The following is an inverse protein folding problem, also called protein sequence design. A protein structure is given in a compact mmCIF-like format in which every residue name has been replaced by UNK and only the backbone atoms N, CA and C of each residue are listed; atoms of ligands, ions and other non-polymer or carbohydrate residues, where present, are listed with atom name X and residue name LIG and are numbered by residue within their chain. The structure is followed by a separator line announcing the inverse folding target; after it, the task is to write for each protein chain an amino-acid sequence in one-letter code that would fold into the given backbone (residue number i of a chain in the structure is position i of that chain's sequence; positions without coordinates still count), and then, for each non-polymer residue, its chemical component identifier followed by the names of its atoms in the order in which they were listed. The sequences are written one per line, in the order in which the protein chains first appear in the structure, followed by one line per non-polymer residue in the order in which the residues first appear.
data_IF_898314063746
#
_entry.id   IF_898314063746
#
_cell.length_a   1.000
_cell.length_b   1.000
_cell.length_c   1.000
_cell.angle_alpha   90.00
_cell.angle_beta   90.00
_cell.angle_gamma   90.00
#
_symmetry.space_group_name_H-M   'P 1'
#
loop_
_entity.id
_entity.type
_entity.pdbx_description
1 polymer ?
#
# COMPACT_ATOMS: atom_id res chain seq x y z
N UNK A 1 -10.18 45.11 -22.93
CA UNK A 1 -9.39 44.10 -23.14
C UNK A 1 -9.83 42.83 -22.23
N UNK A 2 -11.04 42.14 -22.13
CA UNK A 2 -11.82 41.16 -21.72
C UNK A 2 -10.87 39.94 -21.02
N UNK A 3 -10.17 40.02 -20.14
CA UNK A 3 -9.77 38.98 -18.96
C UNK A 3 -10.52 38.34 -18.51
N UNK A 4 -10.59 37.13 -19.51
CA UNK A 4 -11.65 35.92 -18.67
C UNK A 4 -11.06 35.45 -17.55
N UNK A 5 -11.79 35.36 -16.50
CA UNK A 5 -11.51 34.93 -15.12
C UNK A 5 -11.21 33.13 -15.60
N UNK A 6 -10.14 32.82 -15.60
CA UNK A 6 -9.69 31.61 -15.58
C UNK A 6 -10.71 31.26 -14.06
N UNK A 7 -11.78 29.90 -14.22
CA UNK A 7 -12.06 29.37 -13.72
C UNK A 7 -11.45 28.80 -12.70
N UNK A 8 -11.42 28.05 -11.32
CA UNK A 8 -11.40 27.52 -10.27
C UNK A 8 -10.56 26.23 -10.72
N UNK A 9 -11.18 25.46 -11.60
CA UNK A 9 -10.89 24.32 -12.10
C UNK A 9 -9.86 24.48 -13.52
N UNK A 10 -9.91 25.30 -13.97
CA UNK A 10 -9.03 25.61 -15.29
C UNK A 10 -7.48 26.27 -14.86
N UNK A 11 -7.54 26.73 -14.06
CA UNK A 11 -6.70 27.26 -12.63
C UNK A 11 -5.74 26.01 -12.60
N UNK A 12 -6.24 25.28 -11.37
CA UNK A 12 -5.80 23.82 -11.06
C UNK A 12 -5.56 23.27 -11.92
N UNK A 13 -6.21 22.78 -13.10
CA UNK A 13 -5.60 22.04 -14.71
C UNK A 13 -4.37 22.72 -15.13
N UNK A 14 -4.14 24.09 -14.85
CA UNK A 14 -2.58 24.30 -15.49
C UNK A 14 -1.63 24.68 -14.47
N UNK A 15 -2.06 24.27 -12.62
CA UNK A 15 -0.80 24.08 -12.20
C UNK A 15 0.01 22.84 -11.90
N UNK A 16 -0.86 22.01 -12.70
CA UNK A 16 -0.33 20.40 -12.91
C UNK A 16 0.22 20.09 -14.98
N UNK A 17 -0.08 20.91 -15.58
CA UNK A 17 0.25 20.51 -16.41
C UNK A 17 0.97 21.54 -17.86
N UNK A 18 1.11 22.91 -16.86
CA UNK A 18 1.69 23.87 -17.80
C UNK A 18 2.41 24.67 -17.13
N UNK A 19 3.97 24.60 -17.16
CA UNK A 19 4.77 25.41 -16.62
C UNK A 19 4.90 26.72 -17.79
N UNK A 20 4.18 26.74 -18.47
CA UNK A 20 4.10 27.99 -19.09
C UNK A 20 3.36 28.83 -19.27
N UNK A 21 2.44 28.41 -18.21
CA UNK A 21 0.87 29.51 -17.66
C UNK A 21 1.52 30.27 -16.39
N UNK A 22 2.99 29.87 -15.31
CA UNK A 22 2.84 30.04 -14.25
C UNK A 22 2.89 31.43 -13.51
N UNK A 23 3.09 32.67 -14.95
CA UNK A 23 2.56 33.62 -15.08
C UNK A 23 1.48 33.90 -14.95
N UNK A 24 0.33 33.18 -14.80
CA UNK A 24 -1.29 33.50 -14.87
C UNK A 24 -1.03 33.67 -13.13
N UNK A 25 -0.39 33.20 -12.20
CA UNK A 25 -0.18 32.43 -11.18
C UNK A 25 0.22 33.64 -10.27
N UNK A 26 1.17 34.29 -10.78
CA UNK A 26 1.92 35.58 -10.33
C UNK A 26 0.82 36.86 -9.99
N UNK A 27 0.01 36.90 -10.29
CA UNK A 27 -1.29 37.86 -10.53
C UNK A 27 -2.03 37.37 -9.72
N UNK A 28 -1.98 36.26 -8.54
CA UNK A 28 -3.25 35.57 -7.93
C UNK A 28 -2.36 35.96 -6.20
N UNK A 29 -3.33 36.01 -5.16
CA UNK A 29 -2.87 36.06 -3.70
C UNK A 29 -2.73 34.78 -3.08
N UNK A 30 -1.67 35.10 -2.19
CA UNK A 30 -1.00 33.53 -1.70
C UNK A 30 -1.89 32.72 -1.07
N UNK A 31 -3.11 33.02 -0.54
CA UNK A 31 -4.43 32.21 -0.22
C UNK A 31 -5.37 31.28 -1.41
N UNK A 32 -5.15 31.64 -2.78
CA UNK A 32 -5.79 31.07 -3.43
C UNK A 32 -4.81 29.82 -4.16
N UNK A 33 -3.24 30.17 -4.31
CA UNK A 33 -2.40 29.43 -4.41
C UNK A 33 -2.61 28.00 -3.54
N UNK A 34 -2.21 28.39 -2.01
CA UNK A 34 -2.49 27.17 -0.73
C UNK A 34 -4.24 26.85 -1.13
N UNK A 35 -5.05 27.09 -1.79
CA UNK A 35 -6.47 26.47 -1.82
C UNK A 35 -6.28 25.42 -2.12
N UNK A 36 -5.36 25.75 -3.50
CA UNK A 36 -5.59 24.89 -4.81
C UNK A 36 -4.21 24.29 -4.56
N UNK A 37 -3.33 24.11 -3.45
CA UNK A 37 -2.44 22.97 -3.24
C UNK A 37 -3.34 22.07 -1.56
N UNK A 38 -4.08 22.54 -1.34
CA UNK A 38 -5.21 21.90 -0.53
C UNK A 38 -5.84 20.75 -1.42
N UNK A 39 -6.40 21.84 -2.23
CA UNK A 39 -7.25 21.20 -2.80
C UNK A 39 -7.12 19.77 -3.99
N UNK A 40 -5.91 20.18 -4.20
CA UNK A 40 -4.74 18.52 -5.14
C UNK A 40 -4.55 18.02 -4.27
N UNK A 41 -4.08 17.80 -2.74
CA UNK A 41 -3.63 17.09 -1.79
C UNK A 41 -4.85 16.50 -1.80
N UNK A 42 -5.88 16.63 -1.18
CA UNK A 42 -7.48 16.10 -1.13
C UNK A 42 -7.21 15.36 -1.78
N UNK A 43 -7.56 15.42 -3.09
CA UNK A 43 -7.96 14.91 -4.63
C UNK A 43 -7.15 13.75 -4.69
N UNK A 44 -5.71 14.07 -4.87
CA UNK A 44 -4.57 13.40 -4.48
C UNK A 44 -4.64 11.61 -3.20
N UNK A 45 -4.77 12.23 -2.21
CA UNK A 45 -5.40 11.45 -1.13
C UNK A 45 -6.53 10.26 -1.48
N UNK A 46 -7.84 10.98 -2.27
CA UNK A 46 -9.16 10.42 -2.41
C UNK A 46 -8.34 9.06 -3.08
N UNK A 47 -8.04 9.79 -4.41
CA UNK A 47 -7.21 8.82 -5.18
C UNK A 47 -6.48 7.62 -5.19
N UNK A 48 -5.92 7.66 -4.13
CA UNK A 48 -4.98 6.67 -2.99
C UNK A 48 -5.94 6.02 -2.46
N UNK A 49 -6.99 6.61 -1.90
CA UNK A 49 -7.67 5.37 -0.83
C UNK A 49 -8.68 4.35 -1.22
N UNK A 50 -9.21 5.20 -2.78
CA UNK A 50 -9.61 4.12 -4.08
C UNK A 50 -9.19 3.01 -4.26
N UNK A 51 -8.35 3.22 -4.15
CA UNK A 51 -7.55 2.07 -4.93
C UNK A 51 -6.69 1.06 -3.98
N UNK A 52 -6.60 1.48 -2.51
CA UNK A 52 -6.50 0.35 -1.14
C UNK A 52 -7.42 -0.08 -0.71
N UNK A 53 -8.80 0.19 -0.95
CA UNK A 53 -10.22 0.03 -0.74
C UNK A 53 -10.06 -0.97 -1.85
N UNK A 54 -9.69 -1.09 -3.08
CA UNK A 54 -10.14 -2.58 -3.80
C UNK A 54 -9.13 -3.68 -3.82
N UNK A 55 -7.97 -3.39 -3.41
CA UNK A 55 -6.85 -4.00 -3.33
C UNK A 55 -7.34 -4.75 -1.90
N UNK A 56 -7.72 -4.01 -0.91
CA UNK A 56 -8.06 -4.59 0.49
C UNK A 56 -9.58 -5.86 -0.01
N UNK A 57 -9.99 -5.59 -0.57
CA UNK A 57 -11.65 -5.65 -0.90
C UNK A 57 -11.24 -7.60 -1.73
N UNK A 58 -10.33 -7.61 -2.69
CA UNK A 58 -9.45 -8.62 -2.80
C UNK A 58 -9.04 -9.30 -2.48
N UNK A 59 -8.18 -9.02 -1.58
CA UNK A 59 -7.27 -10.08 -0.56
C UNK A 59 -7.97 -10.73 0.34
N UNK A 60 -9.01 -9.88 0.84
CA UNK A 60 -9.82 -10.40 2.13
C UNK A 60 -10.45 -11.51 1.35
N UNK A 61 -11.40 -11.54 -0.22
CA UNK A 61 -12.26 -12.80 -0.89
C UNK A 61 -10.96 -13.85 -0.94
N UNK A 62 -9.68 -13.36 -1.47
CA UNK A 62 -8.89 -14.20 -1.63
C UNK A 62 -8.31 -15.35 -0.72
N UNK A 63 -8.49 -14.55 0.70
CA UNK A 63 -7.91 -14.93 2.05
C UNK A 63 -9.22 -15.94 2.43
N UNK A 64 -10.15 -15.32 2.39
CA UNK A 64 -11.50 -16.40 2.37
C UNK A 64 -11.32 -17.62 2.18
N UNK A 65 -11.45 -17.40 0.58
CA UNK A 65 -11.41 -19.06 0.07
C UNK A 65 -10.86 -19.74 -0.45
N UNK A 66 -9.57 -19.35 -0.50
CA UNK A 66 -7.93 -19.75 -1.53
C UNK A 66 -7.01 -20.07 -0.57
N UNK A 67 -6.94 -18.90 0.46
CA UNK A 67 -5.60 -19.58 1.28
C UNK A 67 -5.56 -20.17 1.87
N UNK A 68 -4.32 -20.56 2.42
CA UNK A 68 -4.40 -21.87 3.79
C UNK A 68 -4.41 -21.39 4.74
N UNK A 69 -4.91 -22.65 6.12
CA UNK A 69 -5.25 -22.39 7.18
C UNK A 69 -3.61 -21.59 7.69
N UNK A 70 -4.16 -20.31 8.38
CA UNK A 70 -2.85 -19.99 9.06
C UNK A 70 -3.35 -19.03 10.61
N UNK A 71 -1.96 -18.80 11.32
CA UNK A 71 -1.97 -18.18 12.53
C UNK A 71 -1.10 -17.45 12.98
N UNK A 72 -1.55 -15.91 13.10
CA UNK A 72 -0.41 -15.18 13.65
C UNK A 72 -0.52 -15.01 15.37
N UNK A 73 0.26 -15.04 15.77
CA UNK A 73 0.04 -14.60 17.04
C UNK A 73 1.84 -14.04 17.81
N UNK A 74 2.25 -13.52 18.67
CA UNK A 74 3.04 -13.41 19.44
C UNK A 74 4.27 -13.08 18.32
N UNK A 75 4.03 -11.99 17.48
CA UNK A 75 4.73 -11.85 16.19
C UNK A 75 5.20 -12.94 15.73
N UNK A 76 4.31 -14.01 15.72
CA UNK A 76 5.14 -15.55 14.54
C UNK A 76 3.76 -15.92 13.94
N UNK A 77 4.30 -15.57 12.49
CA UNK A 77 3.19 -16.23 11.65
C UNK A 77 3.70 -18.10 10.92
N UNK A 78 2.71 -18.49 11.34
CA UNK A 78 2.22 -19.79 11.23
C UNK A 78 1.55 -19.82 9.64
N UNK A 79 1.93 -21.04 8.85
CA UNK A 79 1.07 -21.54 7.93
C UNK A 79 1.02 -22.84 7.54
N UNK A 80 -0.10 -23.30 7.52
CA UNK A 80 -0.50 -24.60 7.58
C UNK A 80 -0.15 -25.27 5.79
N UNK A 81 0.62 -25.00 5.05
CA UNK A 81 0.89 -25.85 3.77
C UNK A 81 2.34 -26.03 3.41
N UNK A 82 2.45 -27.05 2.32
CA UNK A 82 3.86 -27.14 1.65
C UNK A 82 4.75 -25.23 1.35
N UNK A 83 5.35 -25.34 2.01
CA UNK A 83 6.26 -24.19 1.35
C UNK A 83 7.33 -24.55 0.75
N UNK A 84 7.83 -23.12 -0.40
CA UNK A 84 7.46 -22.43 -0.19
C UNK A 84 6.03 -21.98 -0.81
N UNK A 85 5.14 -21.38 -0.44
CA UNK A 85 4.24 -20.81 -1.14
C UNK A 85 4.65 -19.50 -2.42
N UNK A 86 4.69 -19.86 -3.75
CA UNK A 86 4.80 -18.60 -4.61
C UNK A 86 3.27 -17.90 -4.88
N UNK A 87 2.87 -16.76 -5.09
CA UNK A 87 2.10 -16.19 -5.84
C UNK A 87 2.51 -15.64 -6.94
N UNK A 88 2.35 -15.70 -7.98
CA UNK A 88 3.21 -15.41 -9.08
C UNK A 88 2.45 -13.52 -9.31
N UNK A 89 3.09 -12.77 -9.60
CA UNK A 89 2.74 -10.86 -9.73
C UNK A 89 3.59 -10.45 -10.29
N UNK A 90 3.75 -9.10 -9.75
CA UNK A 90 5.10 -7.71 -10.03
C UNK A 90 4.67 -6.93 -9.20
N UNK A 91 5.01 -6.85 -7.83
CA UNK A 91 6.11 -7.71 -7.55
C UNK A 91 5.72 -9.71 -7.52
N UNK A 92 6.53 -10.19 -7.33
CA UNK A 92 6.17 -12.11 -7.11
C UNK A 92 5.63 -11.55 -5.17
N UNK A 93 4.54 -12.39 -4.89
CA UNK A 93 4.67 -12.67 -3.49
C UNK A 93 5.54 -14.04 -2.97
N UNK A 94 6.60 -14.47 -1.97
CA UNK A 94 7.04 -15.71 -1.80
C UNK A 94 6.55 -15.49 -0.41
N UNK A 95 5.74 -16.65 0.67
CA UNK A 95 5.70 -16.85 1.81
C UNK A 95 6.32 -18.14 1.76
N UNK A 96 7.36 -17.95 3.15
CA UNK A 96 8.24 -19.25 3.78
C UNK A 96 8.05 -18.85 5.04
N UNK A 97 7.24 -19.63 6.10
CA UNK A 97 7.29 -19.72 7.41
C UNK A 97 8.13 -20.93 8.09
N UNK A 98 8.86 -21.27 7.17
CA UNK A 98 9.49 -22.77 7.93
C UNK A 98 10.67 -22.20 8.91
N UNK A 99 10.78 -22.76 10.23
CA UNK A 99 11.96 -22.32 10.98
C UNK A 99 13.37 -22.82 10.42
N UNK A 100 14.36 -21.59 10.50
CA UNK A 100 15.67 -21.13 10.47
C UNK A 100 15.97 -21.05 9.04
N UNK A 101 15.21 -20.77 8.06
CA UNK A 101 15.22 -20.05 6.67
C UNK A 101 15.86 -18.99 6.79
N UNK A 102 16.68 -18.66 5.38
CA UNK A 102 17.43 -17.14 5.65
C UNK A 102 17.00 -16.81 4.39
N UNK A 103 16.07 -15.62 5.02
CA UNK A 103 15.39 -14.49 4.07
C UNK A 103 16.45 -14.01 2.79
N UNK A 104 17.85 -14.21 2.93
CA UNK A 104 18.54 -13.46 2.14
C UNK A 104 18.15 -14.41 0.83
N UNK A 105 18.38 -15.57 0.95
CA UNK A 105 18.96 -17.01 0.48
C UNK A 105 17.47 -17.17 -1.02
N UNK A 106 16.70 -16.31 -0.19
CA UNK A 106 15.12 -16.37 -1.43
C UNK A 106 15.39 -15.06 -2.25
N UNK A 107 15.82 -13.71 -0.97
CA UNK A 107 15.70 -12.48 -1.73
C UNK A 107 17.04 -12.18 -3.07
N UNK A 108 17.63 -13.29 -2.83
CA UNK A 108 18.66 -12.80 -3.78
C UNK A 108 18.19 -13.81 -4.94
N UNK A 109 17.09 -14.32 -5.28
CA UNK A 109 16.76 -15.31 -6.52
C UNK A 109 15.92 -13.72 -7.01
N UNK A 110 15.71 -12.83 -6.96
CA UNK A 110 14.33 -11.80 -7.30
C UNK A 110 14.81 -10.81 -7.04
N UNK A 111 14.76 -9.52 -8.05
CA UNK A 111 14.88 -8.36 -8.86
C UNK A 111 14.05 -7.56 -7.55
N UNK A 112 12.66 -7.67 -7.08
CA UNK A 112 11.71 -7.56 -6.81
C UNK A 112 10.61 -8.65 -6.25
N UNK A 113 10.58 -8.64 -4.67
CA UNK A 113 9.64 -9.60 -4.75
C UNK A 113 9.04 -8.85 -3.15
N UNK A 114 7.81 -9.49 -2.63
CA UNK A 114 7.61 -9.53 -1.37
C UNK A 114 7.36 -10.92 -0.73
N UNK A 115 8.22 -10.98 0.39
CA UNK A 115 8.79 -11.82 1.40
C UNK A 115 8.18 -11.88 2.52
N UNK A 116 7.19 -12.90 2.75
CA UNK A 116 6.42 -13.31 4.07
C UNK A 116 7.40 -14.33 4.79
N UNK A 117 7.59 -14.06 5.97
CA UNK A 117 8.26 -14.92 6.78
C UNK A 117 8.15 -15.55 8.39
N UNK A 118 8.14 -16.39 8.88
CA UNK A 118 7.82 -16.66 9.91
C UNK A 118 7.78 -15.22 11.22
N UNK A 119 9.06 -14.25 11.18
CA UNK A 119 9.00 -13.42 12.35
C UNK A 119 8.91 -12.27 11.39
N UNK A 120 8.87 -11.55 9.87
CA UNK A 120 9.03 -10.65 9.18
C UNK A 120 8.32 -10.74 7.97
N UNK A 121 7.71 -9.41 7.41
CA UNK A 121 7.16 -9.15 6.19
C UNK A 121 8.37 -8.27 5.70
N UNK A 122 9.02 -8.70 4.57
CA UNK A 122 9.62 -7.47 3.13
C UNK A 122 9.53 -7.60 2.25
N UNK A 123 9.76 -6.41 1.86
CA UNK A 123 9.26 -5.49 0.29
C UNK A 123 11.14 -5.27 0.11
N UNK A 124 11.29 -5.83 -0.96
CA UNK A 124 12.54 -5.85 -1.79
C UNK A 124 12.30 -5.36 -3.19
N UNK A 125 12.50 -4.24 -3.37
CA UNK A 125 12.49 -3.20 -4.89
C UNK A 125 14.08 -2.91 -5.41
N UNK A 126 14.03 -2.65 -6.55
CA UNK A 126 15.38 -2.30 -7.01
C UNK A 126 16.45 -1.13 -6.04
N UNK A 127 15.50 -0.36 -5.29
CA UNK A 127 16.37 0.37 -4.61
C UNK A 127 16.48 0.30 -2.96
N UNK A 128 15.75 -0.08 -2.56
CA UNK A 128 14.95 -0.25 -1.45
C UNK A 128 14.76 -1.57 -0.77
N UNK A 129 15.21 -1.33 0.23
CA UNK A 129 14.31 -2.50 1.19
C UNK A 129 13.62 -2.26 2.59
N UNK A 130 12.70 -3.03 2.82
CA UNK A 130 11.65 -2.50 4.16
C UNK A 130 11.28 -3.99 4.56
N UNK A 131 11.39 -3.93 5.78
CA UNK A 131 11.28 -5.21 6.74
C UNK A 131 10.30 -4.55 7.68
N UNK A 132 9.30 -5.37 8.05
CA UNK A 132 8.28 -5.17 9.14
C UNK A 132 8.27 -6.38 10.17
N UNK A 133 8.59 -5.99 11.65
CA UNK A 133 8.90 -7.52 12.20
C UNK A 133 7.27 -7.59 12.19
N UNK A 134 6.14 -9.10 12.47
CA UNK A 134 5.52 -9.11 12.85
C UNK A 134 4.80 -8.74 14.44
N UNK A 135 6.05 -8.80 15.32
CA UNK A 135 5.85 -8.37 16.67
C UNK A 135 5.52 -6.53 16.86
N UNK A 136 5.99 -5.90 15.47
CA UNK A 136 5.83 -4.65 16.07
C UNK A 136 4.12 -4.59 15.44
N UNK A 137 3.21 -4.70 15.00
CA UNK A 137 1.75 -5.21 14.94
C UNK A 137 0.77 -6.27 15.70
N UNK A 138 0.76 -4.84 16.42
CA UNK A 138 -0.94 -5.53 17.07
C UNK A 138 -2.21 -5.70 16.66
N UNK A 139 -2.86 -6.48 16.49
CA UNK A 139 -3.88 -6.66 16.12
C UNK A 139 -5.00 -6.77 17.42
N UNK A 140 -4.87 -7.04 18.48
CA UNK A 140 -5.55 -6.83 20.02
C UNK A 140 -5.97 -8.56 19.74
N UNK A 141 -5.15 -9.44 18.96
CA UNK A 141 -5.23 -10.73 19.69
C UNK A 141 -5.09 -11.88 18.77
N UNK A 142 -4.98 -13.09 18.79
CA UNK A 142 -4.53 -13.76 17.40
C UNK A 142 -5.28 -13.17 16.64
N UNK A 143 -4.74 -13.26 15.00
CA UNK A 143 -5.25 -13.45 13.72
C UNK A 143 -4.80 -14.56 13.60
N UNK A 144 -6.23 -15.09 12.45
CA UNK A 144 -6.27 -16.09 12.06
C UNK A 144 -7.09 -16.57 10.96
N UNK A 145 -7.29 -17.03 9.95
CA UNK A 145 -7.87 -17.06 8.15
C UNK A 145 -9.35 -16.65 8.85
N UNK A 146 -10.05 -17.23 9.81
CA UNK A 146 -11.36 -17.01 10.21
C UNK A 146 -11.53 -16.01 10.91
N UNK A 147 -10.98 -15.07 11.57
CA UNK A 147 -10.98 -13.59 11.81
C UNK A 147 -10.46 -12.67 11.08
N UNK A 148 -9.42 -13.08 9.78
CA UNK A 148 -8.90 -12.14 9.49
C UNK A 148 -9.87 -11.17 8.92
N UNK A 149 -10.74 -11.08 8.34
CA UNK A 149 -11.76 -10.38 7.43
C UNK A 149 -12.26 -9.57 8.73
N UNK A 150 -12.95 -9.47 9.81
CA UNK A 150 -13.33 -8.77 11.01
C UNK A 150 -11.96 -8.14 11.16
N UNK A 151 -10.64 -8.50 11.69
CA UNK A 151 -9.81 -8.13 11.68
C UNK A 151 -9.72 -6.57 10.83
N UNK A 152 -9.41 -6.90 9.75
CA UNK A 152 -9.21 -6.06 8.44
C UNK A 152 -10.58 -4.55 8.32
N UNK A 153 -11.40 -5.72 8.89
CA UNK A 153 -12.95 -4.27 8.23
C UNK A 153 -12.42 -3.18 9.98
N UNK A 154 -11.92 -3.34 11.04
CA UNK A 154 -11.60 -2.77 12.20
C UNK A 154 -10.41 -1.78 11.91
N UNK A 155 -9.71 -2.04 10.95
CA UNK A 155 -8.71 -0.66 10.21
C UNK A 155 -9.40 -0.34 9.33
N UNK A 156 -10.62 -0.30 8.91
CA UNK A 156 -11.18 0.41 7.78
C UNK A 156 -11.76 1.76 8.48
N UNK A 157 -11.85 1.94 9.51
CA UNK A 157 -13.01 2.46 10.47
C UNK A 157 -11.96 3.24 11.10
#
# INVERSE_FOLDING_TARGET
MNESKTGLFRSFWYSITSFSKYRLFLKQSAGRVVAYLLLLSVLSTLGTCIEVYSIVNQTIARVREEFPDFRLENGQLEVYAEMPIIIDGSPPVVIDTRPGIDAEDILYQYDNAILITRDKYIVKSYLRRQELSWSMVNFGGPMTRGNFAEIVENFRM
#
